data_IF_608333560838
#
_entry.id   IF_608333560838
#
_cell.length_a   1.000
_cell.length_b   1.000
_cell.length_c   1.000
_cell.angle_alpha   90.00
_cell.angle_beta   90.00
_cell.angle_gamma   90.00
#
_symmetry.space_group_name_H-M   'P 1'
#
loop_
_entity.id
_entity.type
_entity.pdbx_description
1 polymer ?
#
# COMPACT_ATOMS: atom_id res chain seq x y z
N UNK A 1 -18.58 17.00 20.66
CA UNK A 1 -18.64 16.15 20.83
C UNK A 1 -17.86 15.41 20.46
N UNK A 2 -16.78 14.51 20.75
CA UNK A 2 -15.49 13.57 19.71
C UNK A 2 -16.41 12.32 18.68
N UNK A 3 -16.66 13.26 17.83
CA UNK A 3 -17.03 12.04 16.77
C UNK A 3 -15.86 10.72 16.54
N UNK A 4 -14.92 10.20 16.95
CA UNK A 4 -14.33 9.65 16.29
C UNK A 4 -14.38 8.24 16.52
N UNK A 5 -14.36 7.71 15.16
CA UNK A 5 -14.88 6.34 14.65
C UNK A 5 -13.73 5.31 15.96
N UNK A 6 -12.83 5.64 16.32
CA UNK A 6 -11.80 4.79 16.67
C UNK A 6 -10.90 5.74 17.93
N UNK A 7 -11.70 4.96 19.09
CA UNK A 7 -11.45 5.68 21.04
C UNK A 7 -10.23 4.46 21.48
N UNK A 8 -9.65 5.07 22.58
CA UNK A 8 -9.42 4.50 23.79
C UNK A 8 -9.88 4.38 24.75
N UNK A 9 -9.85 3.55 25.50
CA UNK A 9 -10.69 3.09 27.17
C UNK A 9 -11.08 4.62 27.65
N UNK A 10 -10.19 5.31 26.96
CA UNK A 10 -11.14 7.00 28.19
C UNK A 10 -12.49 7.86 27.02
N UNK A 11 -12.21 6.98 26.08
CA UNK A 11 -13.58 7.38 24.89
C UNK A 11 -13.03 8.58 24.09
N UNK A 12 -11.19 9.08 24.01
CA UNK A 12 -10.99 9.90 23.75
C UNK A 12 -10.17 9.05 22.26
N UNK A 13 -10.09 9.88 21.20
CA UNK A 13 -9.57 9.35 19.52
C UNK A 13 -8.03 8.78 19.85
N UNK A 14 -8.21 7.31 19.53
CA UNK A 14 -6.87 6.99 19.75
C UNK A 14 -5.45 7.69 18.72
N UNK A 15 -4.41 7.50 19.60
CA UNK A 15 -3.40 7.77 18.91
C UNK A 15 -2.46 7.19 17.52
N UNK A 16 -1.96 8.04 16.59
CA UNK A 16 -1.14 6.90 15.45
C UNK A 16 -0.19 5.89 16.40
N UNK A 17 0.44 6.56 17.50
CA UNK A 17 1.48 5.65 18.20
C UNK A 17 0.75 4.28 18.67
N UNK A 18 -0.60 4.81 18.87
CA UNK A 18 -1.72 3.33 19.61
C UNK A 18 -1.66 2.62 18.70
N UNK A 19 -1.95 3.23 17.20
CA UNK A 19 -2.60 2.03 16.47
C UNK A 19 -0.88 1.28 15.83
N UNK A 20 0.14 1.71 16.11
CA UNK A 20 1.66 0.73 15.92
C UNK A 20 1.47 0.12 16.84
N UNK A 21 1.63 0.07 17.85
CA UNK A 21 1.61 -0.61 18.62
C UNK A 21 0.83 -2.00 18.92
N UNK A 22 -0.61 -1.33 18.48
CA UNK A 22 -1.58 -2.37 18.19
C UNK A 22 -0.92 -3.34 16.84
N UNK A 23 -0.83 -3.02 16.02
CA UNK A 23 -0.20 -3.72 14.91
C UNK A 23 1.12 -4.37 15.27
N UNK A 24 1.77 -3.78 15.57
CA UNK A 24 3.13 -4.69 16.36
C UNK A 24 3.00 -5.73 16.89
N UNK A 25 1.95 -5.69 18.23
CA UNK A 25 0.77 -6.75 19.04
C UNK A 25 0.64 -8.09 18.14
N UNK A 26 -0.04 -7.32 17.77
CA UNK A 26 -0.60 -8.40 16.44
C UNK A 26 0.01 -9.23 15.92
N UNK A 27 0.57 -8.43 15.12
CA UNK A 27 2.37 -9.29 14.17
C UNK A 27 3.05 -10.52 15.20
N UNK A 28 3.58 -9.74 16.11
CA UNK A 28 4.48 -10.70 16.94
C UNK A 28 3.09 -12.34 17.51
N UNK A 29 1.99 -11.66 18.02
CA UNK A 29 1.23 -12.75 18.02
C UNK A 29 0.48 -14.10 17.58
N UNK A 30 0.85 -13.65 16.03
CA UNK A 30 0.51 -14.67 14.94
C UNK A 30 1.58 -14.71 14.44
N UNK A 31 3.10 -14.73 14.99
CA UNK A 31 4.78 -15.21 14.63
C UNK A 31 5.11 -14.38 13.52
N UNK A 32 4.49 -13.37 13.20
CA UNK A 32 5.13 -12.68 12.21
C UNK A 32 6.68 -12.11 12.65
N UNK A 33 7.69 -12.40 12.21
CA UNK A 33 9.20 -11.99 12.53
C UNK A 33 9.92 -10.59 11.96
N UNK A 34 8.96 -10.23 11.01
CA UNK A 34 9.50 -8.44 10.59
C UNK A 34 8.78 -7.87 11.11
N UNK A 35 9.40 -6.67 11.71
CA UNK A 35 8.91 -5.71 11.92
C UNK A 35 7.48 -4.61 11.23
N UNK A 36 6.39 -5.13 11.81
CA UNK A 36 4.82 -4.72 10.95
C UNK A 36 4.49 -3.55 11.51
N UNK A 37 4.22 -2.46 10.59
CA UNK A 37 3.99 -1.42 11.40
C UNK A 37 2.86 -0.92 10.09
N UNK A 38 2.27 0.41 9.49
CA UNK A 38 0.58 0.46 9.27
C UNK A 38 1.38 1.42 8.06
N UNK A 39 2.82 1.47 7.81
CA UNK A 39 3.07 2.13 6.31
C UNK A 39 3.49 0.55 5.12
N UNK A 40 4.29 -0.97 6.72
CA UNK A 40 3.99 -2.10 5.98
C UNK A 40 2.72 -2.34 4.97
N UNK A 41 2.12 -2.62 6.05
CA UNK A 41 0.52 -3.10 5.69
C UNK A 41 0.11 -2.41 4.35
N UNK A 42 0.06 -0.85 4.57
CA UNK A 42 -0.20 -0.23 3.33
C UNK A 42 0.50 -0.63 1.78
N UNK A 43 1.73 -0.70 2.26
CA UNK A 43 2.34 -1.32 0.93
C UNK A 43 2.15 -2.75 0.61
N UNK A 44 2.28 -3.51 1.50
CA UNK A 44 1.41 -4.77 0.98
C UNK A 44 -0.28 -4.95 0.68
N UNK A 45 -0.48 -3.93 0.26
CA UNK A 45 -1.79 -4.08 0.11
C UNK A 45 -2.15 -3.29 -1.11
N UNK A 46 -1.26 -2.07 -1.50
CA UNK A 46 -0.95 -1.68 -2.54
C UNK A 46 -0.35 -2.99 -3.59
N UNK A 47 0.83 -2.71 -3.19
CA UNK A 47 1.15 -4.23 -4.16
C UNK A 47 0.27 -5.37 -4.74
N UNK A 48 -0.41 -5.99 -3.89
CA UNK A 48 -1.50 -7.02 -3.67
C UNK A 48 -2.54 -6.95 -4.75
N UNK A 49 -2.90 -5.23 -4.41
CA UNK A 49 -3.75 -4.65 -5.27
C UNK A 49 -3.50 -4.49 -6.84
N UNK A 50 -1.99 -4.09 -7.20
CA UNK A 50 -1.19 -3.91 -8.54
C UNK A 50 -1.35 -4.90 -9.11
N UNK A 51 -0.72 -6.24 -8.40
CA UNK A 51 -0.83 -7.42 -9.05
C UNK A 51 -1.61 -8.35 -9.11
N UNK A 52 -3.31 -8.06 -8.69
CA UNK A 52 -4.42 -8.99 -9.24
C UNK A 52 -5.72 -8.12 -10.54
N UNK A 53 -5.45 -6.17 -10.03
CA UNK A 53 -5.76 -5.85 -10.94
C UNK A 53 -5.40 -5.12 -12.50
N UNK A 54 -3.67 -5.00 -12.49
CA UNK A 54 -3.39 -4.42 -13.65
C UNK A 54 -3.32 -3.14 -13.62
N UNK A 55 -3.82 -2.53 -13.05
CA UNK A 55 -4.66 -1.19 -12.68
C UNK A 55 -4.07 -0.16 -12.22
N UNK A 56 -2.87 0.85 -11.90
CA UNK A 56 -2.35 2.02 -10.93
C UNK A 56 -3.06 3.18 -10.81
N UNK A 57 -4.52 3.21 -11.76
CA UNK A 57 -5.05 4.27 -11.30
C UNK A 57 -5.80 3.97 -10.50
N UNK A 58 -6.61 2.57 -10.14
CA UNK A 58 -7.05 2.07 -9.25
C UNK A 58 -6.17 1.79 -7.92
N UNK A 59 -5.15 1.79 -7.66
CA UNK A 59 -4.26 1.13 -6.91
C UNK A 59 -4.19 2.73 -6.08
N UNK A 60 -4.13 3.58 -6.72
CA UNK A 60 -3.55 4.81 -6.73
C UNK A 60 -4.66 5.77 -6.52
N UNK A 61 -6.38 5.70 -6.54
CA UNK A 61 -7.24 6.06 -5.92
C UNK A 61 -7.46 5.17 -4.22
N UNK A 62 -7.21 3.81 -4.50
CA UNK A 62 -7.24 3.32 -3.16
C UNK A 62 -6.28 3.68 -2.12
N UNK A 63 -4.82 4.29 -2.82
CA UNK A 63 -3.98 4.92 -1.74
C UNK A 63 -4.43 6.85 -1.63
N UNK A 64 -5.56 7.27 -2.18
CA UNK A 64 -5.86 8.76 -2.20
C UNK A 64 -4.70 9.48 -1.77
N UNK A 65 -3.38 9.48 -2.80
CA UNK A 65 -2.54 10.00 -2.84
C UNK A 65 -2.96 11.05 -4.04
N UNK A 66 -2.71 13.05 -3.63
CA UNK A 66 -2.90 13.72 -4.62
C UNK A 66 -1.79 13.59 -5.55
N UNK A 67 -0.81 13.25 -5.21
CA UNK A 67 0.38 13.31 -6.32
C UNK A 67 1.30 12.08 -6.05
N UNK A 68 1.71 11.84 -7.15
CA UNK A 68 2.55 10.76 -7.67
C UNK A 68 3.88 10.25 -7.36
N UNK A 69 4.36 11.22 -6.32
CA UNK A 69 5.85 11.35 -6.04
C UNK A 69 6.23 10.51 -5.46
N UNK A 70 5.33 9.67 -4.54
CA UNK A 70 5.56 8.45 -3.11
C UNK A 70 5.19 7.24 -4.04
N UNK A 71 4.68 7.49 -5.71
CA UNK A 71 4.52 6.11 -6.18
C UNK A 71 5.51 4.98 -6.82
N UNK A 72 7.10 6.12 -6.66
CA UNK A 72 8.56 5.31 -6.59
C UNK A 72 8.33 3.76 -7.01
N UNK A 73 8.16 3.72 -5.92
CA UNK A 73 8.87 2.13 -5.24
C UNK A 73 8.00 1.06 -5.90
N UNK A 74 6.49 1.16 -6.46
CA UNK A 74 5.90 0.52 -7.60
C UNK A 74 6.43 0.22 -8.89
N UNK A 75 6.93 1.30 -8.94
CA UNK A 75 8.05 1.11 -10.55
C UNK A 75 9.14 0.14 -11.09
N UNK A 76 9.05 -0.43 -10.29
CA UNK A 76 10.03 -1.50 -10.10
C UNK A 76 9.32 -3.00 -10.47
N UNK A 77 7.55 -2.51 -10.17
CA UNK A 77 6.84 -4.29 -11.21
C UNK A 77 5.97 -3.47 -11.90
N UNK A 78 6.32 -2.23 -12.77
CA UNK A 78 5.50 -1.39 -13.55
C UNK A 78 6.91 -2.21 -14.43
N UNK A 79 8.29 -2.03 -14.44
CA UNK A 79 9.03 -2.04 -15.86
C UNK A 79 8.64 -3.79 -16.08
N UNK A 80 8.52 -4.38 -15.88
CA UNK A 80 8.05 -6.00 -16.78
C UNK A 80 7.02 -5.81 -17.15
N UNK A 81 5.75 -5.03 -16.94
CA UNK A 81 4.22 -4.71 -17.37
C UNK A 81 4.46 -3.78 -18.25
N UNK A 82 5.25 -2.56 -18.79
CA UNK A 82 5.46 -1.23 -19.02
C UNK A 82 6.14 -2.20 -20.56
N UNK A 83 7.26 -2.83 -20.36
CA UNK A 83 8.17 -4.27 -20.87
C UNK A 83 7.26 -4.54 -22.15
N UNK A 84 6.31 -5.23 -21.34
CA UNK A 84 5.05 -6.60 -22.05
C UNK A 84 4.44 -5.29 -22.97
N UNK A 85 3.49 -4.28 -22.80
CA UNK A 85 3.19 -3.47 -23.02
C UNK A 85 3.54 -2.68 -24.31
N UNK A 86 5.10 -2.41 -24.15
CA UNK A 86 6.18 -1.91 -25.07
C UNK A 86 6.53 -2.88 -26.34
N UNK A 87 6.62 -4.18 -25.94
CA UNK A 87 6.85 -5.05 -26.93
C UNK A 87 5.95 -5.72 -27.50
N UNK A 88 4.62 -5.45 -27.38
CA UNK A 88 3.41 -5.68 -28.29
C UNK A 88 3.31 -5.12 -29.19
N UNK A 89 2.94 -3.76 -28.31
CA UNK A 89 2.30 -3.08 -29.26
C UNK A 89 3.32 -1.65 -30.09
N UNK A 90 4.62 -1.18 -29.67
CA UNK A 90 5.44 -0.69 -30.08
C UNK A 90 5.93 -0.87 -31.46
N UNK A 91 5.96 -0.33 -32.71
CA UNK A 91 6.13 -0.80 -34.29
C UNK A 91 7.89 -1.06 -34.28
N UNK A 92 8.49 -0.52 -33.37
CA UNK A 92 10.24 -0.50 -33.14
C UNK A 92 10.77 -2.10 -32.22
N UNK A 93 9.52 -2.64 -31.64
CA UNK A 93 9.97 -3.40 -30.75
C UNK A 93 10.32 -5.01 -31.09
N UNK A 94 9.71 -5.26 -32.60
CA UNK A 94 9.77 -6.12 -33.85
C UNK A 94 10.72 -6.37 -34.50
N UNK A 95 12.09 -5.25 -34.50
CA UNK A 95 13.22 -5.40 -35.28
C UNK A 95 14.52 -6.06 -34.52
#
# INVERSE_FOLDING_TARGET
>A
ENDALFVNQKNHRISPRTVQNIVKKRALEVGVTVNVHPHMLRHAAATHFLQSSHDLRTVQEFLGHKSIKSTQVYTHLDFLELSKVYDEFHPRAKK
#
